data_IF_059811613703
#
_entry.id   IF_059811613703
#
_cell.length_a   1.000
_cell.length_b   1.000
_cell.length_c   1.000
_cell.angle_alpha   90.00
_cell.angle_beta   90.00
_cell.angle_gamma   90.00
#
_symmetry.space_group_name_H-M   'P 1'
#
loop_
_entity.id
_entity.type
_entity.pdbx_description
1 polymer ?
#
# COMPACT_ATOMS: atom_id res chain seq x y z
N UNK A 1 -28.49 -22.41 10.51
CA UNK A 1 -27.18 -22.74 9.75
C UNK A 1 -26.92 -21.87 8.52
N UNK A 2 -26.22 -20.89 8.23
CA UNK A 2 -25.50 -20.70 6.67
C UNK A 2 -24.63 -21.79 6.27
N UNK A 3 -24.80 -22.30 5.29
CA UNK A 3 -23.73 -23.11 4.33
C UNK A 3 -23.33 -22.24 2.68
N UNK A 4 -21.44 -21.62 2.93
CA UNK A 4 -21.67 -20.64 2.24
C UNK A 4 -21.02 -21.91 1.06
N UNK A 5 -20.70 -21.95 -0.35
CA UNK A 5 -19.87 -22.33 -1.18
C UNK A 5 -18.66 -21.72 -2.08
N UNK A 6 -17.88 -22.09 -2.37
CA UNK A 6 -16.94 -21.37 -3.14
C UNK A 6 -15.83 -22.16 -3.56
N UNK A 7 -14.76 -21.29 -4.38
CA UNK A 7 -13.90 -22.19 -4.70
C UNK A 7 -12.34 -22.00 -3.83
N UNK A 8 -12.04 -23.32 -3.99
CA UNK A 8 -10.76 -24.15 -3.07
C UNK A 8 -9.96 -23.24 -3.42
N UNK A 9 -9.00 -22.53 -2.73
CA UNK A 9 -7.54 -22.74 -2.84
C UNK A 9 -6.11 -23.34 -2.23
N UNK A 10 -6.55 -23.99 -0.90
CA UNK A 10 -5.98 -24.84 0.02
C UNK A 10 -6.89 -26.07 0.41
N UNK A 11 -5.70 -26.72 0.84
CA UNK A 11 -6.77 -28.23 0.97
C UNK A 11 -6.54 -28.16 2.41
N UNK A 12 -7.65 -28.67 3.08
CA UNK A 12 -7.83 -28.57 4.53
C UNK A 12 -9.22 -28.39 5.33
N UNK A 13 -9.27 -28.91 6.61
CA UNK A 13 -10.30 -28.27 7.47
C UNK A 13 -9.91 -27.36 8.44
N UNK A 14 -10.53 -25.62 8.79
CA UNK A 14 -10.42 -25.30 9.64
C UNK A 14 -11.35 -24.46 10.72
N UNK A 15 -10.76 -24.83 12.22
CA UNK A 15 -12.10 -24.20 12.70
C UNK A 15 -11.30 -23.34 14.19
N UNK A 16 -12.05 -22.04 13.87
CA UNK A 16 -11.60 -21.07 14.41
C UNK A 16 -12.49 -19.93 14.60
N UNK A 17 -12.28 -18.84 14.87
CA UNK A 17 -13.11 -17.43 15.11
C UNK A 17 -12.88 -17.03 13.60
N UNK A 18 -14.06 -16.35 13.20
CA UNK A 18 -14.24 -15.65 11.84
C UNK A 18 -13.67 -14.34 12.20
N UNK A 19 -12.52 -14.14 11.52
CA UNK A 19 -12.17 -12.74 11.44
C UNK A 19 -12.87 -11.76 10.16
N UNK A 20 -13.27 -10.59 10.49
CA UNK A 20 -14.13 -10.31 8.99
C UNK A 20 -13.31 -8.76 8.90
N UNK A 21 -12.35 -8.67 8.10
CA UNK A 21 -11.21 -7.24 7.81
C UNK A 21 -12.38 -6.17 7.33
N UNK A 22 -12.97 -5.64 7.40
CA UNK A 22 -13.41 -4.41 6.67
C UNK A 22 -12.42 -3.47 6.47
N UNK A 23 -12.21 -3.72 4.59
CA UNK A 23 -11.00 -2.69 4.25
C UNK A 23 -11.99 -1.39 3.74
N UNK A 24 -11.96 0.20 4.64
CA UNK A 24 -12.96 1.13 4.49
C UNK A 24 -11.37 1.75 3.59
N UNK A 25 -12.07 1.64 1.96
CA UNK A 25 -11.07 2.39 1.05
C UNK A 25 -11.08 4.38 1.92
N UNK A 26 -10.49 4.77 1.97
CA UNK A 26 -10.37 6.30 2.19
C UNK A 26 -11.48 7.39 1.21
N UNK A 27 -12.27 7.70 1.53
CA UNK A 27 -12.92 8.68 0.60
C UNK A 27 -12.00 9.59 0.13
N UNK A 28 -11.84 9.78 -1.04
CA UNK A 28 -10.73 10.41 -2.10
C UNK A 28 -11.41 12.01 -2.44
N UNK A 29 -11.22 13.28 -1.62
CA UNK A 29 -12.36 14.05 -2.89
C UNK A 29 -11.69 15.34 -2.78
N UNK A 30 -11.93 15.82 -3.91
CA UNK A 30 -11.05 16.92 -4.44
C UNK A 30 -11.10 18.07 -2.92
N UNK A 31 -10.26 18.30 -2.93
CA UNK A 31 -9.52 19.46 -2.03
C UNK A 31 -8.47 20.87 -2.54
N UNK A 32 -9.04 21.45 -2.90
CA UNK A 32 -7.85 22.18 -3.03
C UNK A 32 -6.91 23.06 -1.99
N UNK A 33 -5.74 22.47 -2.36
CA UNK A 33 -4.69 23.17 -1.35
C UNK A 33 -4.11 24.48 -1.94
N UNK A 34 -4.10 25.70 -0.57
CA UNK A 34 -3.21 26.84 -1.49
C UNK A 34 -1.63 27.07 -1.46
N UNK A 35 -1.11 26.08 -0.77
CA UNK A 35 0.07 25.46 -0.62
C UNK A 35 0.66 24.51 -1.25
N UNK A 36 1.09 24.12 -2.80
CA UNK A 36 1.84 23.07 -3.30
C UNK A 36 3.12 22.64 -2.78
N UNK A 37 3.60 23.48 -2.39
CA UNK A 37 4.94 22.85 -1.73
C UNK A 37 4.74 22.39 0.08
N UNK A 38 3.51 22.58 0.71
CA UNK A 38 2.79 21.82 1.76
C UNK A 38 2.40 20.21 1.12
N UNK A 39 2.12 19.95 0.06
CA UNK A 39 1.64 19.13 -0.54
C UNK A 39 2.76 17.96 -1.12
N UNK A 40 3.42 18.65 -1.48
CA UNK A 40 4.81 18.04 -2.18
C UNK A 40 5.63 17.65 -0.33
N UNK A 41 5.49 18.39 0.06
CA UNK A 41 6.33 17.76 1.32
C UNK A 41 5.46 16.41 2.27
N UNK A 42 4.32 16.46 2.38
CA UNK A 42 3.12 15.61 2.76
C UNK A 42 3.02 14.51 2.19
N UNK A 43 3.34 14.33 0.73
CA UNK A 43 3.42 13.01 -0.12
C UNK A 43 5.20 12.77 -0.03
N UNK A 44 6.02 13.40 0.17
CA UNK A 44 7.75 13.06 0.12
C UNK A 44 7.48 12.29 1.73
N UNK A 45 6.92 12.63 3.18
CA UNK A 45 6.87 12.04 4.37
C UNK A 45 6.11 10.88 4.44
N UNK A 46 4.61 10.31 3.21
CA UNK A 46 4.38 9.31 3.19
C UNK A 46 5.16 8.51 2.05
N UNK A 47 5.72 8.74 1.24
CA UNK A 47 7.07 8.12 0.87
C UNK A 47 7.59 7.39 1.95
N UNK A 48 8.24 8.21 2.43
CA UNK A 48 9.53 7.80 3.90
C UNK A 48 9.24 6.66 4.42
N UNK A 49 7.85 7.55 5.12
CA UNK A 49 7.09 6.42 6.11
C UNK A 49 6.87 4.89 4.98
N UNK A 50 6.00 4.72 3.57
CA UNK A 50 5.74 3.76 3.27
C UNK A 50 6.99 2.62 2.83
N UNK A 51 7.80 3.69 2.73
CA UNK A 51 9.42 2.92 2.60
C UNK A 51 9.38 1.92 4.03
N UNK A 52 9.61 2.80 4.63
CA UNK A 52 10.22 2.30 5.86
C UNK A 52 9.16 0.75 6.50
N UNK A 53 7.86 0.79 6.18
CA UNK A 53 6.93 0.10 6.44
C UNK A 53 7.32 -1.10 5.99
N UNK A 54 7.42 -1.16 4.16
CA UNK A 54 7.85 -2.32 3.27
C UNK A 54 9.00 -2.60 3.85
N UNK A 55 10.32 -2.05 4.09
CA UNK A 55 11.08 -2.94 4.61
C UNK A 55 11.36 -3.70 6.28
N UNK A 56 10.05 -3.52 7.00
CA UNK A 56 9.86 -3.72 8.07
C UNK A 56 9.46 -5.19 7.43
N UNK A 57 8.38 -4.90 6.36
CA UNK A 57 7.32 -6.60 6.05
C UNK A 57 8.71 -7.23 5.21
N UNK A 58 9.02 -6.63 4.70
CA UNK A 58 10.25 -7.56 4.09
C UNK A 58 11.24 -8.75 4.71
N UNK A 59 11.43 -7.95 5.79
CA UNK A 59 12.62 -8.58 7.17
C UNK A 59 11.61 -9.30 7.64
N UNK A 60 10.50 -9.18 8.29
CA UNK A 60 9.14 -10.21 8.59
C UNK A 60 8.99 -11.23 7.93
N UNK A 61 8.75 -10.91 6.44
CA UNK A 61 8.22 -11.98 5.15
C UNK A 61 9.55 -12.74 5.28
N UNK A 62 10.97 -12.59 5.28
CA UNK A 62 12.08 -13.73 4.66
C UNK A 62 11.94 -14.22 6.57
N UNK A 63 11.45 -14.37 7.30
CA UNK A 63 11.64 -15.32 8.45
C UNK A 63 10.23 -16.24 8.47
N UNK A 64 9.23 -15.24 8.00
CA UNK A 64 8.10 -16.53 8.34
C UNK A 64 7.99 -17.17 6.66
N UNK A 65 8.15 -16.85 5.64
CA UNK A 65 7.65 -17.46 4.43
C UNK A 65 9.11 -17.65 2.99
N UNK A 66 10.16 -17.01 3.62
CA UNK A 66 11.16 -16.80 2.63
C UNK A 66 11.39 -15.95 1.68
N UNK A 67 12.25 -16.16 0.88
CA UNK A 67 12.78 -14.27 0.28
C UNK A 67 12.42 -14.64 -1.18
N UNK A 68 12.15 -15.52 -1.35
CA UNK A 68 10.74 -15.88 -3.12
C UNK A 68 9.49 -14.69 -2.80
N UNK A 69 8.89 -14.88 -1.82
CA UNK A 69 7.81 -14.35 -1.23
C UNK A 69 7.74 -12.79 -0.83
N UNK A 70 9.16 -12.54 0.10
CA UNK A 70 9.52 -11.28 0.31
C UNK A 70 9.98 -10.28 -0.63
N UNK A 71 10.24 -10.61 -1.95
CA UNK A 71 10.59 -9.96 -3.21
C UNK A 71 9.26 -9.49 -3.91
N UNK A 72 8.01 -9.32 -3.44
CA UNK A 72 6.88 -8.44 -3.38
C UNK A 72 7.01 -7.54 -2.62
N UNK A 73 7.80 -7.08 -1.59
CA UNK A 73 8.03 -5.65 -0.82
C UNK A 73 8.81 -5.03 -1.57
N UNK A 74 10.02 -5.74 -2.10
CA UNK A 74 11.28 -5.01 -2.74
C UNK A 74 10.53 -3.80 -4.00
N UNK A 75 10.06 -5.04 -5.08
CA UNK A 75 9.46 -4.26 -6.49
C UNK A 75 8.81 -2.78 -5.28
N UNK A 76 7.72 -3.24 -4.61
CA UNK A 76 6.98 -2.15 -4.27
C UNK A 76 7.90 -0.92 -3.73
N UNK A 77 8.93 -1.26 -3.10
CA UNK A 77 9.83 -0.06 -2.58
C UNK A 77 10.62 0.21 -4.00
N UNK A 78 11.22 -0.53 -5.08
CA UNK A 78 11.49 -0.02 -6.17
C UNK A 78 10.54 1.10 -6.98
N UNK A 79 9.54 0.88 -6.35
CA UNK A 79 8.35 1.96 -7.65
C UNK A 79 8.74 3.37 -6.77
N UNK A 80 8.87 3.13 -5.34
CA UNK A 80 8.93 4.10 -4.49
C UNK A 80 10.30 4.91 -4.65
N UNK A 81 10.92 4.39 -5.10
CA UNK A 81 12.24 4.67 -5.45
C UNK A 81 12.40 5.16 -7.14
N UNK A 82 11.50 5.25 -8.04
CA UNK A 82 11.41 5.53 -9.50
C UNK A 82 11.19 7.11 -9.75
N UNK A 83 11.86 7.76 -9.96
CA UNK A 83 12.02 9.44 -10.10
C UNK A 83 10.89 9.67 -10.98
N UNK A 84 10.91 9.14 -12.34
CA UNK A 84 10.04 9.42 -12.97
C UNK A 84 8.19 9.09 -12.73
N UNK A 85 7.80 8.14 -12.01
CA UNK A 85 6.73 8.27 -11.06
C UNK A 85 6.41 9.15 -10.66
N UNK A 86 7.61 9.43 -9.30
CA UNK A 86 7.78 10.07 -7.97
C UNK A 86 7.61 11.56 -8.81
N UNK A 87 8.00 12.00 -9.65
CA UNK A 87 8.07 13.35 -10.25
C UNK A 87 6.78 13.82 -11.02
N UNK A 88 5.98 12.44 -11.67
CA UNK A 88 4.63 12.82 -12.24
C UNK A 88 4.02 13.07 -10.73
N UNK A 89 3.60 12.74 -9.83
CA UNK A 89 3.16 13.05 -9.04
C UNK A 89 3.13 14.23 -8.36
N UNK A 90 4.66 14.49 -8.38
CA UNK A 90 4.49 16.10 -7.79
C UNK A 90 4.32 17.22 -9.09
N UNK A 91 4.50 16.67 -9.66
CA UNK A 91 4.14 17.86 -10.86
C UNK A 91 2.12 17.92 -11.43
N UNK A 92 1.28 16.52 -10.88
CA UNK A 92 0.12 16.74 -10.64
C UNK A 92 -0.43 17.64 -9.29
N UNK A 93 0.47 17.82 -8.51
CA UNK A 93 0.06 18.29 -7.02
C UNK A 93 0.36 20.14 -7.42
N UNK A 94 1.66 20.37 -8.20
CA UNK A 94 2.18 21.50 -8.50
C UNK A 94 0.45 21.92 -10.01
N UNK A 95 0.30 21.08 -10.76
CA UNK A 95 -0.56 22.03 -11.74
C UNK A 95 -1.97 22.26 -11.63
N UNK A 96 -2.37 22.25 -9.95
CA UNK A 96 -3.59 22.64 -9.84
C UNK A 96 -4.55 21.61 -9.81
N UNK A 97 -4.82 20.44 -10.63
CA UNK A 97 -5.35 19.55 -11.52
C UNK A 97 -5.84 18.52 -10.47
N UNK A 98 -5.20 18.03 -9.38
CA UNK A 98 -6.32 16.89 -8.90
C UNK A 98 -5.63 17.03 -7.90
N UNK A 99 -6.03 17.03 -6.08
CA UNK A 99 -5.60 16.37 -4.78
C UNK A 99 -6.85 15.48 -5.18
#
# INVERSE_FOLDING_TARGET
MKIIKGTSISKGIAFGHIHFQNVQLPEIGEQFTDSPENEVMRFSKACADTLNLLQTLYEKTINIAGESDAKIFSIQQMMLHDSDYVNTIIRLQNRKLLC
#
